data_IF_542838874380
#
_entry.id   IF_542838874380
#
_cell.length_a   1.000
_cell.length_b   1.000
_cell.length_c   1.000
_cell.angle_alpha   90.00
_cell.angle_beta   90.00
_cell.angle_gamma   90.00
#
_symmetry.space_group_name_H-M   'P 1'
#
loop_
_entity.id
_entity.type
_entity.pdbx_description
1 polymer ?
#
# COMPACT_ATOMS: atom_id res chain seq x y z
N UNK A 1 -28.09 -11.17 -12.63
CA UNK A 1 -26.58 -11.30 -11.76
C UNK A 1 -26.95 -10.22 -10.80
N UNK A 2 -26.92 -10.52 -9.09
CA UNK A 2 -26.95 -8.62 -8.10
C UNK A 2 -26.27 -7.79 -8.38
N UNK A 3 -26.51 -6.98 -7.63
CA UNK A 3 -25.82 -5.62 -7.83
C UNK A 3 -24.38 -5.83 -6.82
N UNK A 4 -24.82 -6.70 -5.85
CA UNK A 4 -24.25 -6.65 -4.19
C UNK A 4 -23.02 -7.62 -4.78
N UNK A 5 -23.24 -8.57 -5.91
CA UNK A 5 -22.01 -9.78 -6.67
C UNK A 5 -21.48 -8.70 -7.33
N UNK A 6 -21.41 -8.15 -8.10
CA UNK A 6 -20.76 -7.28 -9.16
C UNK A 6 -20.01 -6.59 -8.33
N UNK A 7 -20.54 -5.80 -7.37
CA UNK A 7 -19.48 -4.62 -6.54
C UNK A 7 -18.62 -5.63 -5.67
N UNK A 8 -18.77 -6.51 -5.30
CA UNK A 8 -17.92 -7.54 -4.19
C UNK A 8 -16.45 -8.30 -5.33
N UNK A 9 -16.94 -8.30 -6.69
CA UNK A 9 -16.14 -8.93 -7.74
C UNK A 9 -15.12 -7.71 -8.00
N UNK A 10 -16.02 -6.78 -8.43
CA UNK A 10 -15.00 -5.59 -8.65
C UNK A 10 -14.11 -4.99 -7.57
N UNK A 11 -14.54 -5.71 -6.55
CA UNK A 11 -13.77 -5.37 -5.14
C UNK A 11 -12.58 -5.75 -5.10
N UNK A 12 -12.56 -6.95 -5.30
CA UNK A 12 -11.82 -8.27 -5.10
C UNK A 12 -10.65 -7.74 -6.23
N UNK A 13 -11.12 -7.66 -7.77
CA UNK A 13 -10.45 -7.44 -9.17
C UNK A 13 -9.42 -6.42 -8.57
N UNK A 14 -9.58 -5.05 -8.01
CA UNK A 14 -9.25 -4.05 -7.87
C UNK A 14 -8.14 -3.86 -7.10
N UNK A 15 -8.01 -4.54 -5.94
CA UNK A 15 -7.46 -5.26 -4.78
C UNK A 15 -6.48 -6.25 -5.24
N UNK A 16 -6.50 -6.92 -5.92
CA UNK A 16 -5.40 -7.68 -6.77
C UNK A 16 -4.28 -7.16 -7.85
N UNK A 17 -5.51 -6.08 -8.17
CA UNK A 17 -4.75 -5.55 -9.37
C UNK A 17 -3.93 -4.34 -8.69
N UNK A 18 -4.50 -3.67 -7.40
CA UNK A 18 -3.31 -2.64 -6.64
C UNK A 18 -2.20 -3.57 -6.67
N UNK A 19 -2.04 -4.73 -6.34
CA UNK A 19 -1.00 -5.67 -5.74
C UNK A 19 -0.03 -5.64 -7.02
N UNK A 20 -0.42 -6.12 -8.41
CA UNK A 20 0.01 -6.70 -9.42
C UNK A 20 0.85 -5.24 -9.99
N UNK A 21 -0.24 -4.40 -10.18
CA UNK A 21 0.35 -3.06 -11.02
C UNK A 21 1.43 -2.65 -10.46
N UNK A 22 1.62 -2.60 -8.69
CA UNK A 22 2.92 -2.06 -7.90
C UNK A 22 4.33 -2.93 -7.97
N UNK A 23 4.14 -4.13 -8.36
CA UNK A 23 5.19 -4.20 -9.36
C UNK A 23 5.75 -4.33 -10.60
N UNK A 24 4.55 -3.80 -11.91
CA UNK A 24 4.86 -3.21 -12.95
C UNK A 24 5.10 -1.79 -12.83
N UNK A 25 4.48 -1.07 -12.34
CA UNK A 25 4.56 0.58 -12.39
C UNK A 25 4.88 0.96 -11.16
N UNK A 26 5.70 0.65 -10.52
CA UNK A 26 5.95 0.87 -8.52
C UNK A 26 5.74 2.67 -8.41
N UNK A 27 6.67 3.11 -9.34
CA UNK A 27 6.31 4.76 -9.17
C UNK A 27 4.89 5.26 -9.40
N UNK A 28 4.05 4.72 -10.08
CA UNK A 28 2.84 5.12 -10.27
C UNK A 28 2.06 4.30 -8.79
N UNK A 29 2.15 2.99 -8.81
CA UNK A 29 1.08 2.15 -8.35
C UNK A 29 1.64 1.89 -6.80
N UNK A 30 2.78 2.15 -6.61
CA UNK A 30 3.17 1.77 -5.05
C UNK A 30 2.11 2.05 -3.90
N UNK A 31 2.16 1.38 -2.83
CA UNK A 31 1.49 1.65 -1.76
C UNK A 31 2.11 3.01 -1.09
N UNK A 32 3.34 2.93 -0.98
CA UNK A 32 4.12 3.72 -0.33
C UNK A 32 5.42 4.30 -1.35
N UNK A 33 5.74 5.45 -1.30
CA UNK A 33 6.88 5.94 -2.31
C UNK A 33 7.46 6.98 -1.12
N UNK A 34 8.74 6.76 -1.00
CA UNK A 34 9.90 7.30 -1.28
C UNK A 34 11.02 7.79 -2.10
N UNK A 35 10.91 9.06 -2.43
CA UNK A 35 11.93 9.54 -3.98
C UNK A 35 12.90 10.68 -3.49
N UNK A 36 14.11 10.46 -3.93
CA UNK A 36 15.12 11.01 -3.47
C UNK A 36 15.42 11.70 -5.01
N UNK A 37 15.50 12.91 -4.89
CA UNK A 37 15.99 13.34 -6.67
C UNK A 37 17.34 14.69 -6.35
N UNK A 38 18.65 14.26 -6.92
CA UNK A 38 19.69 15.29 -6.64
C UNK A 38 20.16 15.17 -8.25
N UNK A 39 20.99 16.41 -8.83
CA UNK A 39 21.11 16.90 -9.89
C UNK A 39 20.71 16.01 -11.10
N UNK A 40 19.40 15.80 -11.18
CA UNK A 40 17.91 15.18 -12.24
C UNK A 40 18.31 13.70 -12.07
N UNK A 41 18.69 13.33 -11.37
CA UNK A 41 18.63 11.39 -11.19
C UNK A 41 17.77 11.68 -10.00
N UNK A 42 16.80 10.66 -10.36
CA UNK A 42 15.98 10.70 -9.02
C UNK A 42 16.01 8.79 -8.59
N UNK A 43 16.02 8.64 -7.41
CA UNK A 43 16.13 7.21 -6.87
C UNK A 43 14.76 6.97 -6.00
N UNK A 44 14.47 5.79 -6.05
CA UNK A 44 12.52 5.58 -5.32
C UNK A 44 13.02 4.38 -4.32
N UNK A 45 12.44 4.37 -3.77
CA UNK A 45 12.00 3.15 -3.01
C UNK A 45 10.18 2.96 -3.32
N UNK A 46 9.51 1.66 -3.44
CA UNK A 46 8.57 1.95 -3.41
C UNK A 46 8.07 0.75 -2.89
N UNK A 47 6.98 1.17 -2.04
CA UNK A 47 6.30 -0.55 -1.14
C UNK A 47 5.88 -0.90 -2.03
N UNK A 48 5.47 -1.99 -2.33
CA UNK A 48 4.59 -3.05 -3.17
C UNK A 48 3.39 -3.14 -2.42
N UNK A 49 2.42 -4.18 -2.41
CA UNK A 49 1.76 -4.43 -1.61
C UNK A 49 2.14 -6.25 -0.71
N UNK A 50 3.09 -6.63 -1.39
CA UNK A 50 4.23 -7.36 -0.85
C UNK A 50 5.47 -7.28 -0.86
N UNK A 51 5.97 -6.08 0.26
CA UNK A 51 7.40 -5.99 0.05
C UNK A 51 8.06 -4.75 -0.92
N UNK A 52 9.06 -4.22 -1.61
CA UNK A 52 9.38 -3.67 -1.83
C UNK A 52 10.48 -3.51 -2.79
N UNK A 53 10.60 -2.37 -4.18
CA UNK A 53 11.67 -2.49 -5.42
C UNK A 53 11.93 -0.99 -5.13
N UNK A 54 13.30 -1.18 -4.97
CA UNK A 54 14.48 -0.13 -4.91
C UNK A 54 15.05 0.21 -6.40
N UNK A 55 14.75 1.11 -7.35
CA UNK A 55 15.16 1.68 -8.24
C UNK A 55 16.54 1.55 -8.73
N UNK A 56 17.55 2.46 -7.75
CA UNK A 56 18.51 2.28 -7.71
C UNK A 56 19.29 1.73 -5.99
N UNK A 57 20.16 0.62 -6.05
CA UNK A 57 20.54 0.78 -4.22
C UNK A 57 21.49 1.69 -4.17
N UNK A 58 20.71 2.35 -3.23
CA UNK A 58 21.51 3.66 -2.79
C UNK A 58 20.84 3.46 -1.04
N UNK A 59 22.31 3.57 -0.43
CA UNK A 59 22.73 4.38 0.99
C UNK A 59 21.23 4.11 2.32
N UNK A 60 20.35 4.16 1.55
CA UNK A 60 19.32 3.99 2.61
C UNK A 60 18.94 2.28 3.22
N UNK A 61 18.94 2.42 4.38
CA UNK A 61 18.65 1.09 4.80
C UNK A 61 17.52 0.49 5.21
N UNK A 62 17.42 0.20 4.22
CA UNK A 62 16.08 -0.50 3.78
C UNK A 62 15.90 -1.88 3.21
N UNK A 63 16.66 -2.48 3.88
CA UNK A 63 17.06 -4.12 4.27
C UNK A 63 16.33 -4.43 5.68
N UNK A 64 14.95 -4.34 5.48
CA UNK A 64 13.93 -5.05 6.24
C UNK A 64 12.21 -5.10 6.42
N UNK A 65 11.83 -3.95 5.33
CA UNK A 65 10.73 -3.66 4.94
C UNK A 65 9.28 -4.85 4.83
N UNK A 66 9.80 -6.15 4.83
CA UNK A 66 9.17 -7.23 4.63
C UNK A 66 8.09 -7.57 5.50
N UNK A 67 7.64 -7.49 6.84
CA UNK A 67 7.00 -8.57 7.24
C UNK A 67 5.93 -7.94 7.68
N UNK A 68 5.22 -6.85 7.87
CA UNK A 68 3.99 -6.53 7.79
C UNK A 68 3.41 -6.23 6.72
N UNK A 69 4.09 -5.78 5.45
CA UNK A 69 3.77 -5.22 4.10
C UNK A 69 3.83 -6.88 3.72
N UNK A 70 4.24 -7.94 3.49
CA UNK A 70 3.89 -9.15 3.45
C UNK A 70 3.05 -10.12 3.47
N UNK A 71 3.16 -9.44 4.86
CA UNK A 71 1.31 -10.13 5.83
C UNK A 71 0.52 -9.33 4.98
N UNK A 72 0.33 -7.79 4.83
CA UNK A 72 -0.57 -7.04 4.41
C UNK A 72 -1.26 -7.86 3.25
N UNK A 73 0.05 -7.97 2.18
CA UNK A 73 -0.25 -8.45 0.84
C UNK A 73 -0.93 -10.00 0.96
N UNK A 74 -0.53 -10.87 1.29
CA UNK A 74 -1.31 -12.09 1.96
C UNK A 74 -2.21 -11.94 1.90
N UNK A 75 -2.66 -11.19 3.01
CA UNK A 75 -4.05 -11.12 3.46
C UNK A 75 -4.84 -10.80 2.75
N UNK A 76 -4.46 -9.62 1.94
CA UNK A 76 -5.29 -9.16 0.97
C UNK A 76 -5.73 -10.10 0.00
N UNK A 77 -4.90 -10.48 -0.72
CA UNK A 77 -4.74 -11.94 -1.74
C UNK A 77 -5.66 -12.84 -1.31
N UNK A 78 -5.49 -13.26 0.09
CA UNK A 78 -6.43 -14.44 0.23
C UNK A 78 -7.79 -13.23 0.38
N UNK A 79 -8.14 -12.34 1.29
CA UNK A 79 -9.41 -11.56 1.55
C UNK A 79 -10.00 -11.14 -0.34
N UNK A 80 -9.34 -11.18 -1.02
CA UNK A 80 -10.08 -11.02 -2.30
C UNK A 80 -10.28 -12.36 -3.04
N UNK A 81 -9.31 -13.48 -2.68
CA UNK A 81 -10.05 -14.78 -3.05
C UNK A 81 -11.46 -15.29 -2.18
N UNK A 82 -11.21 -14.85 -0.91
CA UNK A 82 -12.84 -15.56 -0.17
C UNK A 82 -14.04 -13.92 -0.86
N UNK A 83 -13.72 -13.18 -1.11
CA UNK A 83 -14.31 -12.04 -1.36
C UNK A 83 -15.11 -12.78 -2.95
N UNK A 84 -14.29 -12.94 -3.73
CA UNK A 84 -15.19 -13.80 -5.15
C UNK A 84 -15.24 -14.92 -5.02
N UNK A 85 -15.01 -15.88 -3.85
CA UNK A 85 -16.04 -17.05 -3.41
C UNK A 85 -17.15 -16.66 -2.76
N UNK A 86 -17.35 -15.66 -1.97
CA UNK A 86 -18.99 -15.32 -1.34
C UNK A 86 -19.51 -14.87 -2.21
N UNK A 87 -19.01 -13.65 -3.24
CA UNK A 87 -20.13 -13.34 -4.48
C UNK A 87 -20.23 -14.61 -5.46
N UNK A 88 -19.56 -15.70 -5.78
CA UNK A 88 -19.94 -16.74 -6.44
C UNK A 88 -20.63 -17.54 -5.82
N UNK A 89 -20.66 -17.77 -4.80
CA UNK A 89 -21.68 -18.73 -3.77
C UNK A 89 -22.67 -18.08 -3.46
N UNK A 90 -22.64 -17.01 -3.45
CA UNK A 90 -23.57 -15.83 -2.95
C UNK A 90 -24.03 -15.84 -1.36
N UNK A 91 -22.72 -15.99 -0.49
CA UNK A 91 -22.58 -16.38 0.58
C UNK A 91 -21.91 -14.82 1.75
N UNK A 92 -22.74 -14.38 1.94
CA UNK A 92 -23.22 -12.97 2.88
C UNK A 92 -21.40 -13.03 3.93
N UNK A 93 -21.47 -13.99 4.19
CA UNK A 93 -20.35 -14.12 5.56
C UNK A 93 -19.07 -14.03 4.61
N UNK A 94 -19.13 -15.20 3.29
CA UNK A 94 -17.51 -14.81 3.16
C UNK A 94 -17.10 -13.47 2.19
N UNK A 95 -18.16 -13.31 1.74
CA UNK A 95 -18.01 -11.57 1.13
C UNK A 95 -17.75 -10.81 2.00
N UNK A 96 -18.25 -10.85 3.46
CA UNK A 96 -18.31 -9.65 4.18
C UNK A 96 -16.72 -9.84 5.26
N UNK A 97 -16.58 -11.31 5.01
CA UNK A 97 -15.00 -11.63 5.66
C UNK A 97 -13.34 -11.33 4.59
N UNK A 98 -14.39 -11.55 3.49
CA UNK A 98 -13.19 -11.48 2.35
C UNK A 98 -13.22 -9.93 2.34
N UNK A 99 -13.90 -9.02 1.96
CA UNK A 99 -13.65 -7.56 2.17
C UNK A 99 -12.96 -6.94 3.10
N UNK A 100 -12.97 -7.14 4.74
CA UNK A 100 -12.40 -7.06 5.82
C UNK A 100 -11.01 -7.33 6.00
N UNK A 101 -10.72 -8.58 5.18
CA UNK A 101 -9.33 -9.05 5.05
C UNK A 101 -8.45 -8.22 3.74
N UNK A 102 -9.35 -8.06 3.22
CA UNK A 102 -8.39 -7.10 1.81
C UNK A 102 -8.01 -5.24 2.16
N UNK A 103 -9.20 -5.01 3.23
CA UNK A 103 -8.65 -3.92 4.09
C UNK A 103 -7.99 -3.59 4.99
N UNK A 104 -6.95 -4.89 5.71
CA UNK A 104 -6.17 -5.36 6.42
C UNK A 104 -5.08 -4.88 6.06
N UNK A 105 -4.52 -5.29 4.52
CA UNK A 105 -3.58 -5.19 4.32
C UNK A 105 -2.89 -3.51 4.48
N UNK A 106 -3.65 -2.48 3.41
CA UNK A 106 -3.22 -1.31 3.52
C UNK A 106 -3.53 -0.68 4.77
N UNK A 107 -4.38 -0.97 5.73
CA UNK A 107 -4.52 -0.43 6.75
C UNK A 107 -3.54 -1.11 7.67
N UNK A 108 -2.53 -1.98 7.92
CA UNK A 108 -1.23 -2.62 8.26
C UNK A 108 -0.46 -1.92 8.00
N UNK A 109 -0.44 -1.51 6.54
CA UNK A 109 0.62 -0.04 6.42
C UNK A 109 0.54 1.28 6.89
N UNK A 110 -0.91 2.05 7.08
CA UNK A 110 -1.20 2.63 7.72
C UNK A 110 -0.40 2.82 9.46
N UNK A 111 -0.77 1.74 10.15
CA UNK A 111 -0.79 1.54 11.26
C UNK A 111 0.65 1.58 11.24
N UNK A 112 1.37 0.80 10.46
CA UNK A 112 3.05 1.42 10.68
C UNK A 112 3.76 2.45 10.19
N UNK A 113 3.13 2.62 9.76
CA UNK A 113 3.34 4.14 9.76
C UNK A 113 3.12 5.27 10.58
N UNK A 114 2.05 5.63 11.54
CA UNK A 114 1.07 5.87 12.23
C UNK A 114 1.94 5.45 13.53
N UNK A 115 2.46 4.13 13.93
CA UNK A 115 3.24 3.61 14.89
C UNK A 115 4.67 3.77 15.15
N UNK A 116 5.14 4.04 13.99
CA UNK A 116 6.69 4.38 12.98
C UNK A 116 7.26 2.79 13.95
N UNK A 117 6.25 1.60 13.45
CA UNK A 117 6.76 0.28 13.49
C UNK A 117 7.87 -0.11 12.52
N UNK A 118 8.13 -1.43 13.16
CA UNK A 118 9.46 -2.06 11.82
C UNK A 118 10.95 -0.75 11.99
N UNK A 119 10.86 -0.98 10.25
CA UNK A 119 11.72 -0.24 9.94
C UNK A 119 11.31 1.06 9.48
N UNK A 120 10.12 1.49 9.61
CA UNK A 120 9.50 3.01 9.55
C UNK A 120 10.16 3.50 11.12
N UNK A 121 10.11 3.31 11.96
CA UNK A 121 10.88 4.17 12.89
C UNK A 121 12.32 4.50 12.83
N UNK A 122 13.29 3.84 11.70
CA UNK A 122 14.25 4.26 10.85
C UNK A 122 14.20 5.46 9.75
N UNK A 123 12.64 4.95 9.30
CA UNK A 123 12.36 5.88 7.76
C UNK A 123 12.33 7.27 8.87
N UNK A 124 11.35 7.35 9.87
CA UNK A 124 11.22 8.72 10.06
C UNK A 124 11.93 9.66 10.98
N UNK A 125 12.92 8.85 11.45
CA UNK A 125 13.95 9.06 12.15
C UNK A 125 14.95 9.76 11.20
N UNK A 126 15.27 9.50 9.75
CA UNK A 126 16.08 9.61 8.81
C UNK A 126 15.08 10.93 8.13
N UNK A 127 13.98 11.14 8.26
CA UNK A 127 13.41 11.71 7.73
C UNK A 127 13.16 13.14 8.27
N UNK A 128 13.76 13.54 9.66
CA UNK A 128 14.30 14.31 10.91
C UNK A 128 13.54 13.97 11.78
N UNK A 129 13.08 13.11 12.21
CA UNK A 129 11.98 13.11 13.47
C UNK A 129 13.07 13.88 14.79
N UNK A 130 12.60 15.06 15.04
CA UNK A 130 10.84 15.14 15.91
C UNK A 130 10.40 16.73 15.67
N UNK A 131 9.61 16.84 15.05
CA UNK A 131 8.39 18.01 14.65
C UNK A 131 8.17 18.36 13.26
N UNK A 132 6.91 17.88 13.49
CA UNK A 132 5.44 18.50 12.40
C UNK A 132 5.49 17.85 10.88
N UNK A 133 6.84 16.89 10.70
CA UNK A 133 6.64 16.19 9.46
C UNK A 133 5.60 15.27 9.47
N UNK A 134 4.84 15.03 8.61
CA UNK A 134 3.37 13.77 8.42
C UNK A 134 3.93 12.48 8.13
N UNK A 135 4.25 11.60 8.38
CA UNK A 135 4.67 10.14 7.51
C UNK A 135 3.98 9.76 6.52
N UNK A 136 2.54 10.32 6.70
CA UNK A 136 1.53 9.76 5.46
C UNK A 136 1.78 10.87 4.17
N UNK A 137 2.33 12.16 4.36
CA UNK A 137 2.93 12.53 3.41
C UNK A 137 3.68 13.73 3.24
N UNK A 138 5.20 14.09 2.13
CA UNK A 138 5.79 15.22 2.83
C UNK A 138 6.85 15.19 1.47
N UNK A 139 7.34 16.24 1.85
CA UNK A 139 9.01 16.81 1.02
C UNK A 139 9.85 17.88 1.80
N UNK A 140 10.88 17.57 1.56
CA UNK A 140 12.01 18.24 2.50
C UNK A 140 12.97 18.49 0.82
N UNK A 141 13.55 19.88 1.05
CA UNK A 141 14.64 20.42 0.24
C UNK A 141 15.97 20.45 0.80
N UNK A 142 17.16 20.02 0.87
CA UNK A 142 17.97 19.82 1.42
C UNK A 142 18.79 20.93 0.44
N UNK A 143 18.85 22.48 0.95
CA UNK A 143 19.78 23.44 0.07
C UNK A 143 21.24 23.01 0.67
N UNK A 144 21.75 22.86 -0.98
CA UNK A 144 23.42 22.90 -0.36
C UNK A 144 24.10 22.42 -2.15
N UNK A 145 25.44 22.50 -2.40
CA UNK A 145 25.57 21.49 -3.71
C UNK A 145 26.11 20.03 -3.57
N UNK A 146 25.29 19.22 -4.36
CA UNK A 146 24.11 19.82 -4.96
C UNK A 146 22.70 19.52 -3.78
N UNK A 147 21.93 20.18 -4.81
CA UNK A 147 20.29 20.14 -4.18
C UNK A 147 19.75 18.77 -3.64
N UNK A 148 19.33 18.35 -2.70
CA UNK A 148 18.38 17.30 -2.77
C UNK A 148 16.98 17.62 -2.48
N UNK A 149 16.24 16.64 -2.96
CA UNK A 149 15.03 16.87 -2.86
C UNK A 149 14.37 15.37 -2.44
N UNK A 150 13.84 15.68 -1.15
CA UNK A 150 13.30 13.83 -1.03
C UNK A 150 11.49 14.15 -1.02
N UNK A 151 11.24 13.44 -1.44
CA UNK A 151 9.53 13.47 -1.42
C UNK A 151 9.01 11.81 -0.48
N UNK A 152 7.83 11.99 0.00
CA UNK A 152 7.03 10.95 0.43
C UNK A 152 5.71 10.42 0.40
N UNK A 153 5.14 9.71 0.36
CA UNK A 153 3.81 9.17 0.56
C UNK A 153 3.18 7.88 0.65
N UNK A 154 2.28 7.55 1.18
CA UNK A 154 1.15 7.06 0.47
C UNK A 154 0.48 6.97 -1.06
N UNK A 155 0.24 6.50 -1.78
CA UNK A 155 0.19 6.48 -3.02
C UNK A 155 -1.28 5.69 -3.85
N UNK A 156 -1.43 5.77 -5.08
CA UNK A 156 -2.32 5.03 -5.10
C UNK A 156 -2.81 4.02 -5.41
N UNK A 157 -2.07 3.19 -5.60
CA UNK A 157 -1.74 1.53 -5.13
C UNK A 157 -2.30 1.05 -3.80
N UNK A 158 -2.09 1.39 -3.15
CA UNK A 158 -2.88 1.33 -1.18
C UNK A 158 -4.17 2.32 -1.28
N UNK A 159 -4.48 3.49 -2.15
CA UNK A 159 -6.14 3.98 -2.44
C UNK A 159 -7.02 2.96 -3.12
N UNK A 160 -6.87 2.04 -4.20
CA UNK A 160 -6.43 0.87 -4.79
C UNK A 160 -7.05 0.07 -4.04
N UNK A 161 -6.29 -0.71 -3.11
CA UNK A 161 -6.49 -1.43 -2.21
C UNK A 161 -7.77 -1.41 -1.12
N UNK A 162 -7.75 -0.49 -0.76
CA UNK A 162 -8.81 0.35 0.38
C UNK A 162 -10.25 0.43 -0.59
N UNK A 163 -10.17 1.22 -1.88
CA UNK A 163 -11.52 0.93 -2.76
C UNK A 163 -11.46 -0.21 -2.80
N UNK A 164 -10.81 -1.30 -3.24
CA UNK A 164 -11.39 -2.64 -3.56
C UNK A 164 -11.91 -3.36 -2.23
N UNK A 165 -11.08 -2.46 -0.46
CA UNK A 165 -11.51 -3.54 0.11
C UNK A 165 -13.51 -3.29 0.82
N UNK A 166 -13.53 -2.19 0.51
CA UNK A 166 -14.64 -0.89 0.66
C UNK A 166 -15.90 -1.73 -0.05
N UNK A 167 -15.60 -1.66 -1.95
CA UNK A 167 -16.46 -2.40 -2.49
C UNK A 167 -16.46 -3.51 -2.05
N UNK A 168 -15.83 -4.73 -1.82
CA UNK A 168 -15.52 -5.96 -1.45
C UNK A 168 -16.46 -6.32 -0.55
N UNK A 169 -16.52 -5.47 0.82
CA UNK A 169 -17.39 -4.97 1.90
C UNK A 169 -18.90 -4.96 1.31
N UNK A 170 -18.90 -3.64 1.07
CA UNK A 170 -20.25 -3.21 0.51
C UNK A 170 -21.12 -4.74 -0.31
N UNK A 171 -20.24 -5.12 -1.41
CA UNK A 171 -20.81 -5.94 -2.42
C UNK A 171 -21.09 -7.26 -1.34
N UNK A 172 -20.30 -7.63 -0.49
CA UNK A 172 -20.49 -9.05 0.10
C UNK A 172 -21.55 -9.09 1.05
N UNK A 173 -21.71 -7.56 1.54
CA UNK A 173 -22.95 -7.47 2.55
C UNK A 173 -24.61 -7.32 1.69
N UNK A 174 -24.36 -6.85 0.41
CA UNK A 174 -25.60 -6.82 -0.30
C UNK A 174 -26.01 -8.15 -1.52
N UNK A 175 -24.77 -8.86 -1.12
CA UNK A 175 -24.86 -10.36 -2.07
C UNK A 175 -25.71 -11.71 -0.87
#
# INVERSE_FOLDING_TARGET
>A
MGAGKVLALIGAIIALVSVALSFIAPAFFGWYRIEVSSLGITVGVYITGIGSIVTVPAILPVEGMAIFELIGGIVLIIGAIVCIVGAVKESKAAGIVGGILILVGPLLLILDLLLGLGDFAALIALLGGPTGTSAFWGSITIVGPPDVVMSWGIWIGAFLALGGGVLGLIGGAAV
#
